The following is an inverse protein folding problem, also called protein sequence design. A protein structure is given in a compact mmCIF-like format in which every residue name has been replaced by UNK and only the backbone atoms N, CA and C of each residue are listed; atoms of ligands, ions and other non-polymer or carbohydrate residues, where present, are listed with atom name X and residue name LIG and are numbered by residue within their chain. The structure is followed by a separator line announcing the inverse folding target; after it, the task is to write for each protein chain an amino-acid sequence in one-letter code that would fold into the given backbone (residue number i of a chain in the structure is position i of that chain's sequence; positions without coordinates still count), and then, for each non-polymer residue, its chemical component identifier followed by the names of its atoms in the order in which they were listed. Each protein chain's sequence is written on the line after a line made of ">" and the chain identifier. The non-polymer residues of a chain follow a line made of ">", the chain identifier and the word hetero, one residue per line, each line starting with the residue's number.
data_IF_364318822271
#
_entry.id   IF_364318822271
#
_cell.length_a   1.000
_cell.length_b   1.000
_cell.length_c   1.000
_cell.angle_alpha   90.00
_cell.angle_beta   90.00
_cell.angle_gamma   90.00
#
_symmetry.space_group_name_H-M   'P 1'
#
loop_
_entity.id
_entity.type
_entity.pdbx_description
1 polymer ?
#
# COMPACT_ATOMS: atom_id res chain seq x y z
N UNK A 1 -20.93 47.51 49.95
CA UNK A 1 -21.03 47.35 48.37
C UNK A 1 -19.53 47.45 47.63
N UNK A 2 -18.92 45.83 47.87
CA UNK A 2 -18.93 45.28 46.31
C UNK A 2 -17.90 45.43 45.21
N UNK A 3 -16.53 45.16 45.33
CA UNK A 3 -16.46 44.29 44.18
C UNK A 3 -16.12 45.35 43.20
N UNK A 4 -14.53 45.58 42.51
CA UNK A 4 -14.36 46.51 41.52
C UNK A 4 -13.28 45.15 40.46
N UNK A 5 -13.54 44.16 39.61
CA UNK A 5 -13.01 43.55 38.89
C UNK A 5 -14.23 43.02 37.62
N UNK A 6 -13.09 43.03 36.72
CA UNK A 6 -13.14 43.14 35.65
C UNK A 6 -12.71 43.42 34.49
N UNK A 7 -11.59 43.03 33.53
CA UNK A 7 -10.76 42.86 32.28
C UNK A 7 -11.42 42.63 31.31
N UNK A 8 -12.01 44.17 30.31
CA UNK A 8 -12.61 42.97 28.89
C UNK A 8 -11.30 43.90 27.74
N UNK A 9 -10.32 42.73 27.37
CA UNK A 9 -9.82 43.04 25.93
C UNK A 9 -10.88 43.29 24.88
N UNK A 10 -10.46 44.62 24.00
CA UNK A 10 -11.40 44.86 23.03
C UNK A 10 -9.81 45.04 22.26
N UNK A 11 -9.35 43.95 21.53
CA UNK A 11 -8.45 43.56 20.16
C UNK A 11 -9.47 42.77 19.26
N UNK A 12 -9.61 43.73 18.31
CA UNK A 12 -10.46 43.08 17.08
C UNK A 12 -9.11 42.54 16.46
N UNK A 13 -9.68 41.16 16.42
CA UNK A 13 -8.37 39.73 15.92
C UNK A 13 -9.65 39.51 14.77
N UNK A 14 -9.38 40.38 13.37
CA UNK A 14 -10.06 39.10 12.01
C UNK A 14 -10.10 37.79 12.44
N UNK A 15 -11.33 37.53 12.11
CA UNK A 15 -11.57 36.05 11.49
C UNK A 15 -10.40 35.95 10.48
N UNK A 16 -9.45 35.33 10.45
CA UNK A 16 -8.64 34.50 9.56
C UNK A 16 -9.19 32.91 9.65
N UNK A 17 -10.10 32.58 8.70
CA UNK A 17 -9.99 31.08 8.35
C UNK A 17 -8.97 30.72 8.22
N UNK A 18 -8.24 30.15 9.02
CA UNK A 18 -7.00 29.41 8.75
C UNK A 18 -7.58 28.01 7.94
N UNK A 19 -7.56 28.12 6.66
CA UNK A 19 -7.54 27.09 5.21
C UNK A 19 -5.78 26.43 5.95
N UNK A 20 -5.49 25.56 6.94
CA UNK A 20 -4.90 24.99 6.99
C UNK A 20 -4.64 24.45 6.23
N UNK A 21 -3.37 25.10 4.95
CA UNK A 21 -2.78 23.79 4.20
C UNK A 21 -2.60 22.77 4.41
N UNK A 22 -2.97 21.68 4.28
CA UNK A 22 -2.87 20.47 4.61
C UNK A 22 -1.67 19.84 4.15
N UNK A 23 -0.18 20.15 4.83
CA UNK A 23 0.80 19.98 3.47
C UNK A 23 1.00 18.57 3.89
N UNK A 24 0.50 17.37 3.65
CA UNK A 24 1.05 15.95 3.11
C UNK A 24 -0.15 15.05 3.99
N UNK A 25 -0.07 13.66 3.96
CA UNK A 25 -0.86 13.35 4.10
C UNK A 25 -0.79 12.19 5.54
N UNK A 26 -1.64 12.15 6.50
CA UNK A 26 -1.27 11.35 7.86
C UNK A 26 -1.17 10.13 8.08
N UNK A 27 -0.66 9.58 9.67
CA UNK A 27 -0.85 8.56 9.64
C UNK A 27 -1.69 7.65 9.19
N UNK A 28 -2.99 7.94 9.67
CA UNK A 28 -3.91 7.67 9.67
C UNK A 28 -4.71 7.13 8.44
N UNK A 29 -4.53 8.26 7.62
CA UNK A 29 -4.51 7.82 5.89
C UNK A 29 -3.34 6.77 5.31
N UNK A 30 -2.58 6.82 5.73
CA UNK A 30 -1.70 5.43 5.26
C UNK A 30 -1.92 4.34 5.60
N UNK A 31 -2.79 4.47 6.77
CA UNK A 31 -3.25 3.00 7.68
C UNK A 31 -4.73 2.91 6.51
N UNK A 32 -5.52 4.00 6.30
CA UNK A 32 -6.55 3.06 5.16
C UNK A 32 -6.14 2.79 3.96
N UNK A 33 -4.95 3.90 3.17
CA UNK A 33 -4.32 3.20 2.13
C UNK A 33 -3.85 1.75 2.01
N UNK A 34 -3.50 1.09 3.40
CA UNK A 34 -2.79 0.25 3.12
C UNK A 34 -4.08 -0.79 3.30
N UNK A 35 -5.09 -0.54 4.53
CA UNK A 35 -6.06 -1.91 4.72
C UNK A 35 -7.12 -1.88 3.14
N UNK A 36 -6.68 -0.32 2.51
CA UNK A 36 -7.44 -0.80 0.43
C UNK A 36 -6.55 -1.42 -0.10
N UNK A 37 -5.28 -1.20 -0.02
CA UNK A 37 -4.20 -1.97 -0.89
C UNK A 37 -4.58 -3.72 -0.47
N UNK A 38 -4.49 -4.00 1.01
CA UNK A 38 -5.03 -5.33 1.02
C UNK A 38 -6.54 -5.88 0.43
N UNK A 39 -7.05 -5.23 0.80
CA UNK A 39 -8.58 -5.58 -0.12
C UNK A 39 -8.72 -5.58 -1.22
N UNK A 40 -7.70 -4.62 -2.17
CA UNK A 40 -7.72 -5.12 -3.70
C UNK A 40 -6.49 -6.13 -4.10
N UNK A 41 -5.30 -6.37 -3.16
CA UNK A 41 -4.52 -8.13 -3.28
C UNK A 41 -5.49 -9.11 -3.23
N UNK A 42 -6.38 -8.86 -2.17
CA UNK A 42 -7.52 -10.10 -2.09
C UNK A 42 -8.49 -10.36 -2.76
N UNK A 43 -8.99 -9.28 -3.49
CA UNK A 43 -9.79 -9.60 -4.67
C UNK A 43 -8.86 -9.56 -6.24
N UNK A 44 -7.62 -9.38 -6.31
CA UNK A 44 -6.75 -10.40 -7.13
C UNK A 44 -6.95 -11.62 -6.91
N UNK A 45 -6.17 -11.91 -5.62
CA UNK A 45 -6.02 -13.29 -5.20
C UNK A 45 -7.64 -14.21 -5.59
N UNK A 46 -8.61 -13.57 -5.28
CA UNK A 46 -10.09 -14.56 -5.82
C UNK A 46 -10.15 -14.38 -7.13
N UNK A 47 -9.75 -13.03 -7.93
CA UNK A 47 -10.29 -13.57 -9.27
C UNK A 47 -8.84 -14.27 -9.98
N UNK A 48 -7.51 -14.60 -9.25
CA UNK A 48 -6.46 -15.78 -9.43
C UNK A 48 -6.86 -17.09 -9.24
N UNK A 49 -7.50 -17.03 -8.03
CA UNK A 49 -8.06 -18.53 -8.08
C UNK A 49 -9.33 -18.98 -9.22
N UNK A 50 -10.46 -18.04 -9.33
CA UNK A 50 -11.18 -18.26 -10.27
C UNK A 50 -10.72 -18.30 -11.91
N UNK A 51 -9.70 -17.83 -12.30
CA UNK A 51 -9.00 -18.09 -13.38
C UNK A 51 -8.72 -19.48 -13.94
N UNK A 52 -9.34 -19.63 -15.15
CA UNK A 52 -9.28 -20.89 -16.02
C UNK A 52 -8.77 -20.98 -17.06
N UNK A 53 -8.41 -20.15 -17.09
CA UNK A 53 -7.66 -19.57 -18.62
C UNK A 53 -8.11 -19.32 -20.02
N UNK A 54 -9.41 -18.85 -20.00
CA UNK A 54 -10.17 -18.77 -20.59
C UNK A 54 -9.95 -16.93 -20.46
N UNK A 55 -10.26 -16.48 -21.98
CA UNK A 55 -10.64 -14.89 -22.49
C UNK A 55 -11.38 -13.67 -21.18
N UNK A 56 -12.52 -14.18 -20.14
CA UNK A 56 -13.31 -13.91 -19.84
C UNK A 56 -13.00 -13.44 -18.56
N UNK A 57 -12.17 -14.96 -18.22
CA UNK A 57 -11.60 -14.90 -16.42
C UNK A 57 -10.43 -14.53 -16.17
N UNK A 58 -9.66 -14.14 -17.58
CA UNK A 58 -8.31 -13.24 -17.73
C UNK A 58 -8.86 -11.53 -17.54
N UNK A 59 -9.68 -11.36 -17.96
CA UNK A 59 -10.44 -9.80 -18.36
C UNK A 59 -10.36 -8.98 -16.50
N UNK A 60 -10.85 -10.55 -15.63
CA UNK A 60 -11.34 -10.38 -14.42
C UNK A 60 -10.04 -10.27 -13.53
N UNK A 61 -9.08 -11.36 -13.91
CA UNK A 61 -7.41 -11.05 -13.44
C UNK A 61 -6.96 -9.97 -13.73
N UNK A 62 -7.08 -8.90 -14.85
CA UNK A 62 -6.55 -7.84 -15.65
C UNK A 62 -6.94 -6.77 -15.20
N UNK A 63 -8.31 -6.46 -14.76
CA UNK A 63 -9.02 -5.58 -13.72
C UNK A 63 -8.44 -5.16 -12.30
N UNK A 64 -8.45 -6.71 -12.08
CA UNK A 64 -8.13 -6.46 -10.36
C UNK A 64 -6.71 -6.11 -10.28
N UNK A 65 -5.75 -6.71 -11.18
CA UNK A 65 -4.84 -6.19 -11.12
C UNK A 65 -4.48 -4.91 -11.01
N UNK A 66 -5.07 -4.36 -12.39
CA UNK A 66 -5.04 -3.00 -12.35
C UNK A 66 -5.43 -2.08 -11.01
N UNK A 67 -6.50 -2.12 -10.26
CA UNK A 67 -7.01 -1.68 -8.96
C UNK A 67 -5.87 -1.80 -8.22
N UNK A 68 -5.44 -2.94 -7.85
CA UNK A 68 -4.00 -3.37 -6.88
C UNK A 68 -3.10 -2.49 -7.10
N UNK A 69 -2.58 -2.41 -8.41
CA UNK A 69 -1.43 -1.07 -9.00
C UNK A 69 -2.16 -0.09 -8.73
N UNK A 70 -2.71 0.11 -8.94
CA UNK A 70 -3.71 1.75 -8.40
C UNK A 70 -3.65 2.13 -6.80
N UNK A 71 -3.44 1.35 -6.15
CA UNK A 71 -4.14 1.07 -4.75
C UNK A 71 -2.54 0.94 -4.05
N UNK A 72 -1.74 0.44 -4.76
CA UNK A 72 0.13 0.12 -4.44
C UNK A 72 0.36 2.16 -4.90
N UNK A 73 0.04 2.58 -5.94
CA UNK A 73 0.84 3.98 -6.56
C UNK A 73 -0.09 4.98 -5.25
N UNK A 74 -1.29 4.65 -5.08
CA UNK A 74 -1.78 6.06 -3.97
C UNK A 74 -0.74 6.12 -2.71
N UNK A 75 -0.73 4.42 -2.13
CA UNK A 75 -0.05 4.26 -1.34
C UNK A 75 1.27 5.49 -0.61
N UNK A 76 1.95 4.72 -1.96
CA UNK A 76 3.36 5.19 -2.56
C UNK A 76 3.30 6.56 -2.54
N UNK A 77 2.34 7.74 -3.22
CA UNK A 77 2.04 8.84 -3.46
C UNK A 77 1.92 9.89 -1.55
N UNK A 78 1.16 8.95 -1.12
CA UNK A 78 0.59 9.26 0.08
C UNK A 78 1.62 9.14 1.31
N UNK A 79 2.44 8.17 1.67
CA UNK A 79 3.80 7.37 2.46
C UNK A 79 4.84 8.49 1.92
N UNK A 80 5.15 8.83 0.43
CA UNK A 80 5.88 10.27 0.05
C UNK A 80 5.79 11.57 1.03
N UNK A 81 4.44 11.72 1.19
CA UNK A 81 4.00 13.41 1.61
C UNK A 81 3.87 13.23 3.22
N UNK A 82 3.92 12.33 3.89
CA UNK A 82 3.83 12.10 5.20
C UNK A 82 4.93 12.70 6.35
N UNK A 83 4.92 13.16 7.16
CA UNK A 83 5.78 13.35 8.34
C UNK A 83 6.76 12.26 8.83
N UNK A 84 7.25 12.34 9.97
CA UNK A 84 7.60 11.35 10.61
C UNK A 84 6.12 10.80 11.66
N UNK A 85 6.03 9.51 11.29
CA UNK A 85 5.57 8.91 12.59
C UNK A 85 5.13 9.32 13.98
N UNK A 86 3.91 9.24 14.51
CA UNK A 86 4.19 9.07 15.76
C UNK A 86 4.07 7.51 16.47
N UNK A 87 4.50 6.95 17.39
CA UNK A 87 4.82 5.76 17.95
C UNK A 87 4.00 4.74 17.51
N UNK A 88 2.45 5.16 18.22
CA UNK A 88 1.20 4.36 17.84
C UNK A 88 0.62 4.24 16.57
N UNK A 89 1.16 5.87 16.07
CA UNK A 89 1.10 5.56 13.96
C UNK A 89 2.02 4.52 13.59
N UNK A 90 3.31 4.69 13.69
CA UNK A 90 4.33 3.37 13.08
C UNK A 90 4.29 1.90 13.47
N UNK A 91 3.40 2.33 14.69
CA UNK A 91 3.25 0.39 15.15
C UNK A 91 2.07 0.05 14.06
N UNK A 92 1.00 0.71 14.11
CA UNK A 92 -0.48 0.37 13.78
C UNK A 92 -0.26 -0.25 12.07
N UNK A 93 0.58 0.86 10.92
CA UNK A 93 1.06 0.98 10.07
C UNK A 93 2.02 -0.43 10.12
N UNK A 94 3.06 -0.83 10.84
CA UNK A 94 3.96 -1.85 10.67
C UNK A 94 2.85 -3.57 10.62
N UNK A 95 1.94 -3.52 11.78
CA UNK A 95 1.37 -4.07 12.29
C UNK A 95 0.62 -4.72 10.79
N UNK A 96 -0.27 -3.49 10.78
CA UNK A 96 -1.32 -3.62 9.57
C UNK A 96 -0.28 -4.39 8.01
N UNK A 97 0.46 -3.86 7.69
CA UNK A 97 1.78 -4.09 6.62
C UNK A 97 1.97 -5.52 6.38
N UNK A 98 2.81 -6.09 7.98
CA UNK A 98 3.03 -7.59 8.16
C UNK A 98 1.90 -8.39 7.56
N UNK A 99 0.86 -7.97 8.12
CA UNK A 99 -0.29 -8.47 8.17
C UNK A 99 -0.93 -9.26 6.42
N UNK A 100 -0.69 -7.85 5.31
CA UNK A 100 -0.17 -8.73 4.13
C UNK A 100 0.10 -9.59 3.72
N UNK A 101 1.34 -9.65 4.62
CA UNK A 101 2.29 -10.57 3.65
C UNK A 101 1.67 -11.99 3.20
N UNK A 102 0.92 -13.03 4.20
CA UNK A 102 0.16 -13.87 3.38
C UNK A 102 -0.72 -13.75 2.11
N UNK A 103 -1.48 -12.49 2.30
CA UNK A 103 -2.53 -12.55 1.11
C UNK A 103 -1.47 -12.04 -0.30
N UNK A 104 0.07 -11.64 -0.14
CA UNK A 104 0.90 -10.97 -1.07
C UNK A 104 1.43 -11.80 -2.04
N UNK A 105 1.94 -13.17 -0.31
CA UNK A 105 2.36 -14.51 -1.05
C UNK A 105 1.03 -15.13 -1.69
N UNK A 106 0.20 -15.52 -1.49
CA UNK A 106 -0.54 -15.96 -1.89
C UNK A 106 -0.81 -15.79 -3.41
N UNK A 107 -1.48 -14.66 -3.40
CA UNK A 107 -1.75 -13.87 -5.04
C UNK A 107 -0.41 -14.26 -6.31
N UNK A 108 0.59 -13.87 -5.53
CA UNK A 108 2.14 -13.95 -6.14
C UNK A 108 2.55 -15.72 -6.45
N UNK A 109 1.74 -16.18 -5.62
CA UNK A 109 2.68 -18.12 -5.83
C UNK A 109 1.21 -18.19 -7.00
N UNK A 110 -0.14 -17.87 -6.82
CA UNK A 110 -0.90 -18.20 -7.84
C UNK A 110 -0.88 -17.88 -9.20
N UNK A 111 -0.22 -16.79 -9.61
CA UNK A 111 0.85 -16.73 -11.05
C UNK A 111 1.65 -17.32 -11.23
N UNK A 112 2.44 -17.90 -10.26
CA UNK A 112 3.49 -18.87 -10.62
C UNK A 112 2.99 -20.21 -11.13
N UNK A 113 1.31 -20.70 -10.20
CA UNK A 113 1.01 -22.18 -10.59
C UNK A 113 0.21 -21.81 -11.41
N UNK A 114 -0.46 -21.19 -12.26
CA UNK A 114 -1.21 -20.60 -13.23
C UNK A 114 -0.31 -19.91 -14.53
N UNK A 115 0.80 -20.08 -14.62
CA UNK A 115 1.61 -20.34 -15.65
C UNK A 115 1.34 -20.75 -17.19
N UNK A 116 0.65 -22.28 -17.11
CA UNK A 116 0.82 -22.50 -18.40
C UNK A 116 -0.49 -22.34 -18.88
N UNK A 117 -1.50 -21.93 -18.13
CA UNK A 117 -2.82 -20.86 -18.33
C UNK A 117 -2.57 -19.16 -19.28
N UNK A 118 -1.57 -19.02 -17.95
CA UNK A 118 -1.46 -17.38 -19.07
C UNK A 118 -0.55 -17.77 -20.39
N UNK A 119 0.27 -18.87 -20.60
CA UNK A 119 0.84 -18.91 -21.70
C UNK A 119 -0.21 -19.54 -23.14
N UNK A 120 -0.73 -20.36 -22.43
CA UNK A 120 -1.89 -20.61 -23.58
C UNK A 120 -3.01 -19.60 -24.22
N UNK A 121 -3.24 -18.31 -23.31
CA UNK A 121 -3.38 -17.73 -23.79
C UNK A 121 -3.10 -16.21 -24.48
N UNK A 122 -1.12 -16.61 -24.46
CA UNK A 122 -0.31 -15.47 -25.26
C UNK A 122 -0.23 -14.02 -23.95
N UNK A 123 -0.30 -14.10 -22.54
CA UNK A 123 -0.33 -13.58 -21.78
C UNK A 123 0.75 -13.36 -21.03
N UNK A 124 1.94 -14.60 -20.95
CA UNK A 124 2.78 -14.40 -20.02
C UNK A 124 3.79 -13.09 -19.86
N UNK A 125 3.63 -12.04 -21.14
CA UNK A 125 4.50 -11.41 -21.06
C UNK A 125 3.49 -9.81 -20.08
N UNK A 126 2.62 -10.47 -20.67
CA UNK A 126 2.15 -9.12 -19.89
C UNK A 126 2.36 -9.75 -17.88
N UNK A 127 1.66 -11.01 -17.59
CA UNK A 127 2.31 -11.48 -15.91
C UNK A 127 3.67 -11.03 -15.95
N UNK A 128 4.68 -10.89 -16.60
CA UNK A 128 5.81 -10.65 -16.14
C UNK A 128 6.29 -9.05 -16.21
N UNK A 129 5.67 -8.41 -17.02
CA UNK A 129 5.76 -6.81 -16.78
C UNK A 129 5.09 -6.48 -15.35
N UNK A 130 3.58 -6.97 -15.04
CA UNK A 130 3.08 -7.26 -13.95
C UNK A 130 3.87 -7.35 -12.52
N UNK A 131 4.28 -8.51 -12.39
CA UNK A 131 5.12 -8.90 -11.26
C UNK A 131 6.38 -8.13 -11.28
N UNK A 132 7.09 -7.31 -12.53
CA UNK A 132 8.16 -6.13 -12.40
C UNK A 132 7.24 -4.82 -12.19
N UNK A 133 6.39 -4.74 -12.27
CA UNK A 133 6.43 -3.24 -11.81
C UNK A 133 5.34 -3.34 -10.80
N UNK A 134 5.05 -4.67 -9.82
CA UNK A 134 5.27 -4.90 -8.26
C UNK A 134 6.12 -5.15 -7.45
N UNK A 135 7.02 -5.35 -8.25
CA UNK A 135 8.52 -5.21 -7.29
C UNK A 135 8.85 -3.90 -7.12
N UNK A 136 8.84 -3.38 -8.32
CA UNK A 136 9.28 -1.90 -8.45
C UNK A 136 8.11 -0.97 -7.17
N UNK A 137 7.31 -1.61 -6.96
CA UNK A 137 6.15 -0.65 -6.12
C UNK A 137 6.99 -1.17 -4.83
N UNK A 138 7.38 -2.41 -4.38
CA UNK A 138 7.70 -2.46 -3.52
C UNK A 138 9.17 -1.93 -3.12
N UNK A 139 9.87 -1.90 -3.70
CA UNK A 139 11.03 -1.40 -3.67
C UNK A 139 11.22 0.07 -3.78
N UNK A 140 10.07 0.93 -4.03
CA UNK A 140 10.07 2.09 -4.00
C UNK A 140 8.92 2.40 -2.78
N UNK A 141 8.03 1.91 -2.36
CA UNK A 141 7.18 2.22 -0.92
C UNK A 141 7.94 1.83 -0.12
N UNK A 142 8.71 0.34 0.42
CA UNK A 142 9.06 0.29 1.54
C UNK A 142 10.24 0.69 2.51
N UNK A 143 11.19 1.27 1.33
CA UNK A 143 12.19 2.39 2.24
C UNK A 143 11.60 3.82 1.91
N UNK A 144 10.92 3.95 1.31
CA UNK A 144 9.92 5.23 2.06
C UNK A 144 9.26 4.85 3.30
N UNK A 145 8.19 4.02 3.52
CA UNK A 145 7.80 3.68 4.53
C UNK A 145 8.52 3.37 5.99
N UNK A 146 10.26 2.53 5.76
CA UNK A 146 11.02 2.74 7.14
C UNK A 146 11.20 4.19 7.78
N UNK A 147 11.42 4.99 6.53
CA UNK A 147 11.79 6.35 6.81
C UNK A 147 11.16 7.06 7.65
N UNK A 148 9.80 6.55 7.78
CA UNK A 148 9.05 7.67 8.63
C UNK A 148 8.41 6.64 9.56
N UNK A 149 8.34 5.39 9.92
CA UNK A 149 8.34 5.08 11.51
C UNK A 149 9.72 4.81 12.64
N UNK A 150 9.22 4.03 13.25
CA UNK A 150 10.11 4.02 14.74
C UNK A 150 11.20 3.01 14.48
N UNK A 151 12.17 3.36 15.20
CA UNK A 151 13.50 1.95 14.54
C UNK A 151 12.87 0.83 14.71
N UNK A 152 12.24 0.61 16.01
CA UNK A 152 12.06 -0.98 16.37
C UNK A 152 11.13 -1.27 15.08
N UNK A 153 10.07 -0.41 14.65
CA UNK A 153 9.27 -0.99 13.50
C UNK A 153 10.35 -0.97 12.09
N UNK A 154 10.96 -0.31 11.72
CA UNK A 154 11.52 0.12 10.82
C UNK A 154 12.85 -1.23 10.82
N UNK A 155 13.14 -1.65 11.54
CA UNK A 155 13.50 -3.48 11.44
C UNK A 155 13.06 -4.29 10.81
N UNK A 156 11.75 -4.22 11.20
CA UNK A 156 10.23 -5.05 11.02
C UNK A 156 9.85 -4.90 9.30
N UNK A 157 9.62 -3.78 8.97
CA UNK A 157 9.42 -3.21 7.33
C UNK A 157 10.71 -3.73 6.69
N UNK A 158 11.83 -3.92 7.03
CA UNK A 158 12.72 -4.12 6.11
C UNK A 158 12.99 -5.87 6.49
N UNK A 159 12.69 -6.73 7.11
CA UNK A 159 12.52 -8.12 7.42
C UNK A 159 11.48 -8.60 6.31
N UNK A 160 10.32 -7.94 6.52
CA UNK A 160 9.34 -8.00 5.62
C UNK A 160 9.42 -7.66 4.11
N UNK A 161 10.19 -6.86 4.02
CA UNK A 161 10.83 -6.08 2.42
C UNK A 161 11.62 -7.22 1.93
N UNK A 162 12.75 -7.63 2.64
CA UNK A 162 13.79 -8.78 2.13
C UNK A 162 12.73 -10.32 2.13
N UNK A 163 11.65 -10.72 2.73
CA UNK A 163 10.91 -11.90 2.33
C UNK A 163 9.96 -11.76 1.34
N UNK A 164 9.07 -10.52 0.94
CA UNK A 164 8.58 -10.30 -0.21
C UNK A 164 9.19 -10.02 -0.99
N UNK A 165 10.29 -9.30 -1.40
CA UNK A 165 11.59 -9.48 -2.91
C UNK A 165 11.47 -10.91 -3.04
N UNK A 166 12.10 -11.69 -2.18
CA UNK A 166 12.50 -13.34 -2.64
C UNK A 166 11.17 -13.38 -3.30
N UNK A 167 10.41 -13.73 -2.84
CA UNK A 167 8.72 -14.03 -3.46
C UNK A 167 8.75 -13.74 -4.49
N UNK A 168 8.57 -12.50 -4.96
CA UNK A 168 8.64 -11.66 -6.02
C UNK A 168 9.25 -11.99 -6.91
N UNK A 169 10.63 -12.22 -7.07
CA UNK A 169 11.69 -12.41 -7.45
C UNK A 169 11.42 -14.01 -8.12
N UNK A 170 10.71 -14.95 -7.48
CA UNK A 170 10.55 -16.41 -7.76
C UNK A 170 9.34 -16.40 -8.54
N UNK A 171 8.67 -15.09 -8.49
CA UNK A 171 7.68 -15.31 -9.03
C UNK A 171 7.75 -14.51 -10.83
N UNK A 172 8.71 -14.08 -11.01
CA UNK A 172 9.20 -13.19 -12.14
C UNK A 172 9.86 -14.64 -12.52
N UNK A 173 10.59 -15.17 -11.76
CA UNK A 173 11.51 -15.84 -12.64
C UNK A 173 10.81 -16.88 -13.10
N UNK A 174 9.27 -17.50 -12.67
CA UNK A 174 8.37 -18.08 -13.31
C UNK A 174 7.91 -17.90 -14.65
N UNK A 175 8.43 -16.41 -14.85
CA UNK A 175 7.67 -16.06 -16.44
C UNK A 175 8.77 -15.87 -17.53
N UNK A 176 10.10 -15.40 -17.02
CA UNK A 176 11.57 -14.71 -17.88
C UNK A 176 12.15 -16.15 -18.30
#
# INVERSE_FOLDING_TARGET
>A
MKLFKTALLLASGTLVTACELKTGSTGPEILQDLIRYDERATDLGKALDAFDGSPETFDVVYGASGEQSQAAKRLIADCSTVGQLCRSDSKAIADELISHFDIDKSFLGTFASKKIMFKKIGKQDWVASFLIATKNNVDTLLPIMRSKVDIDDCCRVARFQANLTAIIVDAIDAYV
#
